data_IF_967385621043
#
_entry.id   IF_967385621043
#
_cell.length_a   1.000
_cell.length_b   1.000
_cell.length_c   1.000
_cell.angle_alpha   90.00
_cell.angle_beta   90.00
_cell.angle_gamma   90.00
#
_symmetry.space_group_name_H-M   'P 1'
#
loop_
_entity.id
_entity.type
_entity.pdbx_description
1 polymer ?
#
# COMPACT_ATOMS: atom_id res chain seq x y z
N UNK A 1 -9.61 -1.22 24.65
CA UNK A 1 -9.00 -2.19 24.21
C UNK A 1 -10.44 -2.94 23.62
N UNK A 2 -11.36 -2.71 23.37
CA UNK A 2 -12.99 -3.08 22.72
C UNK A 2 -12.76 -2.98 21.63
N UNK A 3 -12.33 -1.91 20.99
CA UNK A 3 -11.98 -1.40 19.70
C UNK A 3 -11.34 -2.16 18.62
N UNK A 4 -9.61 -2.45 19.44
CA UNK A 4 -8.60 -3.24 18.63
C UNK A 4 -8.91 -4.66 18.68
N UNK A 5 -9.65 -5.01 19.90
CA UNK A 5 -10.57 -6.47 19.68
C UNK A 5 -11.36 -6.75 18.24
N UNK A 6 -12.71 -5.66 18.34
CA UNK A 6 -13.90 -5.97 17.27
C UNK A 6 -12.88 -6.15 16.04
N UNK A 7 -11.63 -5.34 16.15
CA UNK A 7 -10.53 -5.29 14.57
C UNK A 7 -10.20 -6.44 14.22
N UNK A 8 -10.15 -7.38 15.25
CA UNK A 8 -9.43 -8.74 15.34
C UNK A 8 -10.63 -10.14 15.09
N UNK A 9 -12.00 -9.53 15.66
CA UNK A 9 -12.70 -10.09 15.82
C UNK A 9 -13.20 -10.37 14.09
N UNK A 10 -13.46 -8.92 13.44
CA UNK A 10 -13.91 -8.64 12.34
C UNK A 10 -12.84 -8.99 11.13
N UNK A 11 -11.51 -9.45 11.61
CA UNK A 11 -10.66 -10.09 10.87
C UNK A 11 -11.14 -11.55 10.45
N UNK A 12 -11.71 -12.01 11.77
CA UNK A 12 -11.59 -13.67 11.81
C UNK A 12 -13.21 -14.40 11.54
N UNK A 13 -13.43 -12.97 11.36
CA UNK A 13 -15.09 -13.51 10.88
C UNK A 13 -16.03 -12.05 11.03
N UNK A 14 -15.65 -11.75 9.21
CA UNK A 14 -16.09 -10.57 8.58
C UNK A 14 -17.48 -10.65 8.30
N UNK A 15 -17.95 -12.04 8.72
CA UNK A 15 -20.25 -11.40 8.41
C UNK A 15 -20.57 -10.85 9.67
N UNK A 16 -19.59 -10.67 11.00
CA UNK A 16 -20.03 -9.81 12.05
C UNK A 16 -20.33 -8.66 12.03
N UNK A 17 -19.80 -7.87 10.73
CA UNK A 17 -20.12 -6.61 10.84
C UNK A 17 -19.99 -6.20 9.42
N UNK A 18 -21.29 -7.14 8.60
CA UNK A 18 -21.57 -6.35 7.55
C UNK A 18 -21.94 -4.94 7.13
N UNK A 19 -22.16 -4.13 7.55
CA UNK A 19 -21.93 -2.68 7.29
C UNK A 19 -20.96 -1.57 7.30
N UNK A 20 -19.76 -2.53 8.28
CA UNK A 20 -18.57 -1.44 8.69
C UNK A 20 -17.60 -1.87 7.74
N UNK A 21 -16.46 -2.84 8.72
CA UNK A 21 -15.23 -3.49 8.18
C UNK A 21 -15.42 -4.31 7.30
N UNK A 22 -15.77 -5.38 7.70
CA UNK A 22 -16.54 -6.51 6.85
C UNK A 22 -16.89 -6.28 5.09
N UNK A 23 -17.98 -5.31 5.87
CA UNK A 23 -17.92 -4.98 4.42
C UNK A 23 -17.59 -4.44 3.56
N UNK A 24 -16.83 -3.46 3.86
CA UNK A 24 -15.76 -2.78 2.71
C UNK A 24 -14.38 -3.49 2.51
N UNK A 25 -14.38 -4.98 3.56
CA UNK A 25 -12.62 -6.04 2.98
C UNK A 25 -14.08 -6.98 1.95
N UNK A 26 -15.60 -7.23 1.93
CA UNK A 26 -16.44 -7.93 0.96
C UNK A 26 -15.75 -7.36 -0.40
N UNK A 27 -16.09 -6.04 -0.38
CA UNK A 27 -16.26 -5.21 -1.54
C UNK A 27 -15.03 -4.76 -1.86
N UNK A 28 -13.72 -4.90 -1.39
CA UNK A 28 -12.57 -5.29 -1.91
C UNK A 28 -12.33 -5.71 -2.94
N UNK A 29 -12.50 -7.30 -2.04
CA UNK A 29 -12.36 -8.67 -2.83
C UNK A 29 -12.87 -8.77 -4.22
N UNK A 30 -14.40 -8.39 -4.35
CA UNK A 30 -15.12 -8.13 -5.01
C UNK A 30 -14.78 -7.44 -6.33
N UNK A 31 -14.43 -6.59 -5.86
CA UNK A 31 -13.46 -5.93 -6.83
C UNK A 31 -12.31 -5.87 -7.72
N UNK A 32 -11.47 -6.92 -6.57
CA UNK A 32 -10.11 -7.26 -7.13
C UNK A 32 -10.51 -8.53 -8.36
N UNK A 33 -11.60 -9.10 -7.87
CA UNK A 33 -12.37 -10.47 -8.30
C UNK A 33 -13.06 -9.80 -9.59
N UNK A 34 -13.68 -8.86 -10.08
CA UNK A 34 -14.02 -8.64 -11.34
C UNK A 34 -13.14 -7.86 -12.19
N UNK A 35 -12.17 -7.56 -11.56
CA UNK A 35 -11.16 -6.80 -12.92
C UNK A 35 -10.46 -8.15 -14.02
N UNK A 36 -9.94 -9.12 -13.28
CA UNK A 36 -9.97 -10.14 -13.78
C UNK A 36 -8.12 -10.66 -14.62
N UNK A 37 -8.22 -10.50 -15.99
CA UNK A 37 -6.36 -10.71 -16.11
C UNK A 37 -6.32 -9.32 -16.09
N UNK A 38 -7.40 -8.21 -16.83
CA UNK A 38 -6.52 -7.14 -17.88
C UNK A 38 -7.49 -5.96 -17.16
N UNK A 39 -8.14 -6.01 -15.96
CA UNK A 39 -9.24 -4.84 -15.48
C UNK A 39 -10.27 -4.60 -16.68
N UNK A 40 -10.95 -3.88 -16.18
CA UNK A 40 -12.50 -3.11 -16.70
C UNK A 40 -12.23 -2.17 -17.55
N UNK A 41 -11.14 -1.56 -17.31
CA UNK A 41 -10.41 -0.04 -17.91
C UNK A 41 -10.48 1.04 -17.53
N UNK A 42 -9.21 2.21 -17.67
CA UNK A 42 -9.00 3.39 -16.56
C UNK A 42 -10.04 4.30 -16.21
N UNK A 43 -10.39 4.07 -14.87
CA UNK A 43 -12.19 4.85 -14.63
C UNK A 43 -12.88 3.92 -14.86
N UNK A 44 -13.24 2.66 -15.49
CA UNK A 44 -14.00 2.37 -15.97
C UNK A 44 -14.94 1.62 -14.68
N UNK A 45 -13.79 1.40 -13.19
CA UNK A 45 -14.15 0.27 -12.02
C UNK A 45 -15.69 0.66 -11.44
N UNK A 46 -16.39 -0.41 -11.38
CA UNK A 46 -17.75 -0.21 -10.72
C UNK A 46 -18.45 -0.23 -9.36
N UNK A 47 -16.94 -0.53 -8.53
CA UNK A 47 -17.31 -0.70 -7.10
C UNK A 47 -16.74 0.61 -6.78
N UNK A 48 -15.26 1.16 -7.39
CA UNK A 48 -14.53 2.19 -7.39
C UNK A 48 -16.00 3.81 -7.73
N UNK A 49 -17.03 3.60 -8.59
CA UNK A 49 -17.68 4.74 -9.37
C UNK A 49 -18.92 4.50 -8.29
N UNK A 50 -19.39 3.44 -8.12
CA UNK A 50 -20.90 3.53 -7.36
C UNK A 50 -20.71 3.86 -5.89
N UNK A 51 -19.76 3.89 -5.63
CA UNK A 51 -19.44 4.44 -3.73
C UNK A 51 -19.70 3.39 -2.79
N UNK A 52 -19.47 2.33 -3.30
CA UNK A 52 -19.09 1.03 -2.27
C UNK A 52 -18.37 0.74 -1.87
N UNK A 53 -17.17 1.87 -2.01
CA UNK A 53 -16.20 1.59 -0.84
C UNK A 53 -15.71 3.29 -0.53
N UNK A 54 -16.05 3.88 0.53
CA UNK A 54 -16.67 5.26 0.97
C UNK A 54 -14.53 5.60 1.26
N UNK A 55 -13.68 4.91 1.35
CA UNK A 55 -12.31 4.67 2.10
C UNK A 55 -11.73 4.11 0.52
N UNK A 56 -11.90 4.15 -0.78
CA UNK A 56 -11.59 3.81 -1.87
C UNK A 56 -10.36 4.77 -2.38
N UNK A 57 -10.23 5.80 -2.46
CA UNK A 57 -9.32 6.76 -2.67
C UNK A 57 -7.31 6.37 -1.02
N UNK A 58 -8.10 6.12 -0.16
CA UNK A 58 -7.16 6.00 1.14
C UNK A 58 -6.64 4.64 0.91
N UNK A 59 -7.54 4.21 1.87
CA UNK A 59 -7.04 2.35 2.33
C UNK A 59 -7.24 1.70 1.48
N UNK A 60 -8.37 1.50 0.29
CA UNK A 60 -8.71 0.50 -0.32
C UNK A 60 -8.21 0.92 -2.25
N UNK A 61 -7.06 1.69 -1.98
CA UNK A 61 -6.70 2.20 -3.61
C UNK A 61 -6.41 1.15 -4.63
N UNK A 62 -5.27 -0.26 -4.14
CA UNK A 62 -5.04 -0.88 -4.27
C UNK A 62 -6.18 -1.97 -4.61
N UNK A 63 -7.63 -2.08 -4.16
CA UNK A 63 -8.84 -2.83 -5.28
C UNK A 63 -9.32 -2.31 -6.08
N UNK A 64 -9.05 -0.68 -5.71
CA UNK A 64 -9.80 0.08 -7.38
C UNK A 64 -8.94 -0.12 -8.07
N UNK A 65 -7.29 -0.17 -8.29
CA UNK A 65 -6.41 -0.69 -9.22
C UNK A 65 -6.62 -2.03 -9.71
N UNK A 66 -7.22 -2.93 -8.97
CA UNK A 66 -7.35 -4.63 -9.22
C UNK A 66 -8.23 -4.37 -10.28
N UNK A 67 -9.34 -4.15 -10.00
CA UNK A 67 -11.09 -3.62 -10.76
C UNK A 67 -10.22 -3.11 -12.00
N UNK A 68 -9.89 -2.20 -11.81
CA UNK A 68 -9.41 -0.99 -13.36
C UNK A 68 -8.22 -1.63 -14.44
N UNK A 69 -7.08 -1.83 -13.64
CA UNK A 69 -6.05 -2.74 -14.54
C UNK A 69 -5.97 -4.20 -14.84
N UNK A 70 -7.01 -4.46 -13.31
CA UNK A 70 -6.79 -6.13 -13.50
C UNK A 70 -5.48 -6.47 -12.47
N UNK A 71 -5.55 -8.34 -13.23
CA UNK A 71 -4.46 -8.71 -11.92
C UNK A 71 -2.83 -8.45 -13.18
N UNK A 72 -2.99 -8.20 -13.98
CA UNK A 72 -1.51 -7.75 -14.50
C UNK A 72 -1.27 -6.03 -14.28
N UNK A 73 -2.13 -5.15 -13.92
CA UNK A 73 -1.80 -4.10 -13.15
C UNK A 73 -1.30 -4.14 -11.71
N UNK A 74 -2.27 -4.69 -11.44
CA UNK A 74 -1.73 -5.27 -9.43
C UNK A 74 -0.68 -5.95 -9.71
N UNK A 75 0.41 -6.53 -10.48
CA UNK A 75 1.75 -7.10 -10.87
C UNK A 75 2.73 -6.09 -11.32
N UNK A 76 2.41 -5.24 -12.19
CA UNK A 76 2.93 -4.18 -12.40
C UNK A 76 3.43 -3.09 -11.35
N UNK A 77 2.56 -3.08 -10.58
CA UNK A 77 2.32 -2.12 -9.45
C UNK A 77 3.55 -2.64 -8.34
N UNK A 78 2.75 -3.91 -8.39
CA UNK A 78 4.05 -4.63 -6.92
C UNK A 78 5.65 -4.94 -7.66
N UNK A 79 5.67 -5.16 -9.10
CA UNK A 79 7.13 -4.93 -9.38
C UNK A 79 7.53 -3.57 -9.33
N UNK A 80 6.80 -2.51 -9.43
CA UNK A 80 7.64 -1.12 -9.04
C UNK A 80 7.86 -0.95 -7.75
N UNK A 81 7.13 -1.49 -6.70
CA UNK A 81 7.50 -1.52 -5.40
C UNK A 81 8.53 -2.44 -4.90
N UNK A 82 8.67 -3.34 -5.64
CA UNK A 82 9.93 -4.02 -5.88
C UNK A 82 10.83 -3.88 -6.14
N UNK A 83 10.91 -2.87 -7.99
CA UNK A 83 12.22 -2.08 -8.08
C UNK A 83 12.61 -0.92 -6.84
N UNK A 84 11.53 -0.33 -6.17
CA UNK A 84 11.91 0.52 -5.85
C UNK A 84 12.90 0.01 -4.14
N UNK A 85 12.23 -1.04 -3.91
CA UNK A 85 12.54 -1.69 -2.82
C UNK A 85 14.61 -2.12 -3.28
N UNK A 86 14.86 -2.70 -4.14
CA UNK A 86 15.77 -3.23 -4.56
C UNK A 86 16.73 -1.58 -4.83
N UNK A 87 16.21 -0.61 -5.62
CA UNK A 87 17.26 0.58 -5.33
C UNK A 87 17.57 1.19 -3.96
N UNK A 88 16.59 1.22 -3.03
CA UNK A 88 16.95 1.22 -1.86
C UNK A 88 17.61 0.86 -1.12
N UNK A 89 18.12 -1.10 -1.27
CA UNK A 89 18.92 -2.01 -0.82
C UNK A 89 20.30 -1.12 -1.24
N UNK A 90 20.25 -0.80 -2.66
CA UNK A 90 21.40 -0.72 -3.62
C UNK A 90 22.31 1.09 -3.01
N UNK A 91 21.25 2.04 -2.45
CA UNK A 91 21.54 2.89 -2.03
C UNK A 91 22.04 2.83 -0.55
N UNK A 92 21.37 1.70 -0.13
CA UNK A 92 22.02 1.34 1.58
C UNK A 92 23.50 1.11 1.52
N UNK A 93 23.25 -0.02 0.53
CA UNK A 93 24.77 -0.66 0.04
C UNK A 93 25.86 -0.29 0.06
N UNK A 94 25.50 1.54 -1.05
CA UNK A 94 26.99 2.32 -1.30
C UNK A 94 26.90 3.63 -0.07
N UNK A 95 26.18 2.92 0.97
CA UNK A 95 26.45 4.34 2.11
C UNK A 95 27.78 4.49 2.33
N UNK A 96 27.84 5.57 3.01
CA UNK A 96 29.60 5.97 3.14
C UNK A 96 29.81 5.17 4.51
N UNK A 97 28.69 5.26 5.46
CA UNK A 97 28.98 5.14 7.35
C UNK A 97 27.48 4.52 7.43
N UNK A 98 27.62 3.95 8.21
CA UNK A 98 26.79 2.76 9.02
C UNK A 98 25.35 3.89 10.02
N UNK A 99 25.33 4.70 9.88
CA UNK A 99 24.21 5.56 10.01
C UNK A 99 23.36 5.57 8.58
N UNK A 100 24.32 6.34 7.96
CA UNK A 100 22.70 6.25 6.43
C UNK A 100 23.07 5.09 6.12
N UNK A 101 23.41 3.89 6.34
CA UNK A 101 22.83 2.89 5.72
C UNK A 101 22.01 2.34 6.19
N UNK A 102 21.63 2.37 7.75
CA UNK A 102 20.49 2.21 9.00
C UNK A 102 18.91 2.94 8.45
N UNK A 103 19.70 4.35 8.40
CA UNK A 103 18.47 5.33 7.65
C UNK A 103 17.89 4.70 6.60
N UNK A 104 18.51 4.48 5.37
CA UNK A 104 17.82 3.94 4.30
C UNK A 104 17.05 2.77 4.83
N UNK A 105 17.68 1.58 5.00
CA UNK A 105 17.38 0.07 5.76
C UNK A 105 16.01 0.89 6.66
N UNK A 106 15.47 1.89 7.31
CA UNK A 106 14.52 1.94 8.16
C UNK A 106 13.50 2.30 8.04
N UNK A 107 13.38 3.76 6.63
CA UNK A 107 12.73 3.99 5.44
C UNK A 107 12.11 3.11 4.84
N UNK A 108 13.01 1.88 3.98
CA UNK A 108 12.34 0.94 3.49
C UNK A 108 11.82 0.07 4.20
N UNK A 109 12.12 -0.70 5.55
CA UNK A 109 11.67 -1.77 6.01
C UNK A 109 9.94 -0.36 6.46
N UNK A 110 9.85 0.70 6.50
CA UNK A 110 8.79 1.79 6.80
C UNK A 110 7.68 1.17 5.64
N UNK A 111 8.68 1.73 4.00
CA UNK A 111 7.55 1.68 3.24
C UNK A 111 7.19 -0.05 2.86
N UNK A 112 7.89 -0.76 3.15
CA UNK A 112 7.55 -2.57 3.13
C UNK A 112 6.35 -2.78 3.77
N UNK A 113 6.36 -1.98 5.07
CA UNK A 113 5.33 -2.52 5.89
C UNK A 113 4.19 -1.84 5.33
N UNK A 114 3.97 -0.64 5.23
CA UNK A 114 2.62 0.17 4.50
C UNK A 114 1.81 -0.42 3.45
N UNK A 115 3.23 -1.24 2.55
CA UNK A 115 2.97 -2.16 1.18
C UNK A 115 2.01 -3.57 1.61
N UNK A 116 2.86 -4.00 2.06
CA UNK A 116 2.56 -5.63 3.03
C UNK A 116 1.01 -5.19 4.06
N UNK A 117 1.12 -4.57 4.76
CA UNK A 117 -0.34 -4.28 5.23
C UNK A 117 -1.58 -3.82 4.32
N UNK A 118 -1.29 -2.51 3.81
CA UNK A 118 -2.18 -2.27 2.45
C UNK A 118 -2.94 -3.44 1.36
N UNK A 119 -1.92 -3.88 1.04
CA UNK A 119 -1.94 -4.85 0.11
C UNK A 119 -3.19 -6.07 1.01
N UNK A 120 -2.37 -6.70 2.14
CA UNK A 120 -2.42 -8.04 2.82
C UNK A 120 -4.26 -7.40 3.24
N UNK A 121 -4.13 -6.64 3.81
CA UNK A 121 -5.91 -5.95 3.97
C UNK A 121 -6.98 -5.69 3.18
N UNK A 122 -6.23 -5.44 1.84
CA UNK A 122 -7.41 -5.17 0.59
C UNK A 122 -7.68 -6.89 0.12
N UNK A 123 -6.58 -7.68 0.01
CA UNK A 123 -7.18 -8.82 -0.28
C UNK A 123 -7.62 -9.74 1.02
N UNK A 124 -7.46 -9.46 1.84
CA UNK A 124 -8.07 -10.23 3.37
C UNK A 124 -7.64 -11.09 4.18
N UNK A 125 -6.04 -11.00 4.04
CA UNK A 125 -4.64 -11.87 4.81
C UNK A 125 -4.55 -10.94 5.96
N UNK A 126 -4.48 -10.09 5.66
CA UNK A 126 -4.26 -8.79 7.28
C UNK A 126 -5.81 -8.44 7.67
N UNK A 127 -5.48 -7.89 8.60
CA UNK A 127 -6.68 -6.88 9.62
C UNK A 127 -6.69 -5.45 8.80
N UNK A 128 -7.83 -4.82 8.70
CA UNK A 128 -8.63 -3.47 8.16
C UNK A 128 -7.49 -2.04 8.93
N UNK A 129 -6.27 -2.09 8.79
CA UNK A 129 -5.52 -0.80 9.71
C UNK A 129 -5.70 0.69 9.43
N UNK A 130 -6.13 0.33 8.32
CA UNK A 130 -5.78 2.02 7.92
C UNK A 130 -4.72 2.33 6.91
N UNK A 131 -3.95 1.55 6.98
CA UNK A 131 -2.83 2.19 6.45
C UNK A 131 -2.59 2.66 5.28
N UNK A 132 -2.19 3.65 4.48
CA UNK A 132 -2.19 3.91 2.72
C UNK A 132 -1.42 3.39 2.24
N UNK A 133 -0.87 3.01 0.90
CA UNK A 133 -0.40 3.10 0.18
C UNK A 133 0.75 3.60 -0.36
N UNK A 134 2.13 4.08 0.09
CA UNK A 134 2.97 4.65 -0.66
C UNK A 134 3.22 5.30 -1.82
N UNK A 135 2.60 6.29 -1.97
CA UNK A 135 3.03 7.31 -3.49
C UNK A 135 1.56 6.84 -4.01
N UNK A 136 0.68 6.58 -3.69
CA UNK A 136 -0.29 5.84 -4.62
C UNK A 136 -1.82 6.30 -3.80
N UNK A 137 -1.91 6.29 -2.13
CA UNK A 137 -2.66 6.39 -1.80
C UNK A 137 -3.02 8.15 -1.55
N UNK A 138 -4.56 8.64 -1.77
CA UNK A 138 -5.07 9.88 -1.40
C UNK A 138 -4.28 10.33 -0.05
N UNK A 139 -3.57 11.27 0.37
CA UNK A 139 -3.38 11.88 1.50
C UNK A 139 -2.07 12.77 1.65
N UNK A 140 -2.52 14.17 1.58
CA UNK A 140 -1.57 15.25 1.78
C UNK A 140 -0.40 15.08 2.58
N UNK A 141 -0.61 15.07 4.16
CA UNK A 141 0.77 14.84 4.87
C UNK A 141 1.78 13.81 4.94
N UNK A 142 0.54 12.46 4.29
CA UNK A 142 1.72 10.72 4.08
C UNK A 142 2.48 11.40 2.72
N UNK A 143 2.02 11.77 1.71
CA UNK A 143 2.41 12.01 0.92
C UNK A 143 3.52 12.78 0.74
N UNK A 144 3.56 13.90 1.69
CA UNK A 144 4.77 14.60 1.88
C UNK A 144 5.69 14.12 2.72
N UNK A 145 5.50 13.57 3.77
CA UNK A 145 6.50 11.84 4.80
C UNK A 145 6.77 11.12 3.93
N UNK A 146 6.11 10.55 2.84
CA UNK A 146 6.67 9.72 1.80
C UNK A 146 8.10 10.62 0.91
N UNK A 147 7.85 11.70 0.11
CA UNK A 147 8.41 12.36 -0.30
C UNK A 147 9.64 13.00 0.46
N UNK A 148 9.53 13.59 1.64
CA UNK A 148 10.62 13.42 2.41
C UNK A 148 11.55 12.36 2.87
N UNK A 149 10.95 11.62 3.09
CA UNK A 149 11.58 10.42 3.78
C UNK A 149 12.94 9.54 1.75
N UNK A 150 11.94 9.89 0.90
CA UNK A 150 13.01 10.03 -0.62
C UNK A 150 13.95 10.67 -0.43
N UNK A 151 13.59 12.03 -0.10
CA UNK A 151 14.78 13.05 0.01
C UNK A 151 15.61 12.66 0.97
N UNK A 152 15.95 11.70 2.02
CA UNK A 152 17.06 11.22 2.83
C UNK A 152 17.15 10.28 2.25
N UNK A 153 16.69 9.41 1.41
CA UNK A 153 17.49 8.19 0.49
C UNK A 153 18.45 8.90 -0.31
N UNK A 154 17.77 9.74 -1.37
CA UNK A 154 18.71 11.05 -2.30
C UNK A 154 19.53 11.15 -1.54
N UNK A 155 19.78 12.15 -0.42
CA UNK A 155 20.78 13.00 0.23
C UNK A 155 22.32 11.65 0.36
N UNK A 156 21.45 10.83 1.49
CA UNK A 156 22.73 9.10 1.45
C UNK A 156 23.53 9.21 -0.19
N UNK A 157 22.61 8.49 -0.82
CA UNK A 157 22.97 8.69 -2.46
C UNK A 157 24.04 9.49 -2.81
N UNK A 158 24.03 11.16 -2.58
CA UNK A 158 24.56 11.60 -3.12
C UNK A 158 26.06 12.08 -1.85
N UNK A 159 25.80 12.06 -1.16
CA UNK A 159 26.98 11.90 -0.32
C UNK A 159 28.01 10.72 -0.23
N UNK A 160 27.85 9.49 -0.80
CA UNK A 160 28.27 8.45 -0.80
C UNK A 160 29.66 8.35 -1.21
N UNK A 161 30.08 9.15 -2.17
CA UNK A 161 31.45 9.45 -2.63
C UNK A 161 31.99 10.99 -2.55
N UNK A 162 31.79 11.68 -1.53
CA UNK A 162 32.56 13.07 -0.67
C UNK A 162 33.43 12.78 -0.17
N UNK A 163 34.69 13.24 -0.62
CA UNK A 163 36.36 13.73 -0.65
C UNK A 163 36.25 13.41 0.84
#
# INVERSE_FOLDING_TARGET
AEYQENRLLVFLDPERDPSGAGYNLAQSKIAIGSGGLTGQGLRSGTQGNLYFLPERHTDFIFSVLGEELGFLGALALLGVYLWLFVAALEVAASARDLFGALLVVGVMSMWAFQVLVNVGMTIGIMPITGIPLPFMSFGSSFMVTNLAATGMLLSVWSHRYGA
#
